data_IF_435493458157
#
_entry.id   IF_435493458157
#
_cell.length_a   1.000
_cell.length_b   1.000
_cell.length_c   1.000
_cell.angle_alpha   90.00
_cell.angle_beta   90.00
_cell.angle_gamma   90.00
#
_symmetry.space_group_name_H-M   'P 1'
#
loop_
_entity.id
_entity.type
_entity.pdbx_description
1 polymer ?
#
# COMPACT_ATOMS: atom_id res chain seq x y z
N UNK A 1 1.20 -31.36 -2.86
CA UNK A 1 2.62 -30.33 -2.95
C UNK A 1 2.52 -28.76 -3.23
N UNK A 2 2.20 -27.77 -2.40
CA UNK A 2 1.92 -26.29 -2.53
C UNK A 2 3.59 -26.38 -2.99
N UNK A 3 3.52 -24.81 -3.38
CA UNK A 3 4.47 -24.01 -3.78
C UNK A 3 5.57 -23.47 -2.73
N UNK A 4 7.13 -23.60 -2.72
CA UNK A 4 7.59 -23.10 -1.96
C UNK A 4 7.11 -21.21 -1.74
N UNK A 5 7.92 -21.02 0.05
CA UNK A 5 7.64 -19.75 0.21
C UNK A 5 8.26 -18.67 -1.04
N UNK A 6 7.66 -18.33 -1.52
CA UNK A 6 8.27 -16.83 -2.46
C UNK A 6 7.82 -17.45 -4.42
N UNK A 7 8.03 -18.27 -4.33
CA UNK A 7 7.51 -18.53 -5.60
C UNK A 7 6.14 -18.56 -6.47
N UNK A 8 6.05 -17.92 -6.84
CA UNK A 8 4.70 -17.54 -8.27
C UNK A 8 4.41 -18.82 -8.44
N UNK A 9 3.05 -19.02 -8.83
CA UNK A 9 2.81 -20.18 -9.87
C UNK A 9 3.40 -20.08 -10.94
N UNK A 10 3.86 -20.46 -12.09
CA UNK A 10 4.08 -19.94 -13.68
C UNK A 10 2.35 -20.14 -13.94
N UNK A 11 1.13 -19.61 -13.92
CA UNK A 11 0.07 -19.64 -14.79
C UNK A 11 -0.15 -19.99 -16.40
N UNK A 12 1.04 -18.90 -16.96
CA UNK A 12 0.64 -19.42 -18.10
C UNK A 12 1.62 -20.83 -18.63
N UNK A 13 2.56 -21.19 -18.07
CA UNK A 13 3.20 -22.48 -18.28
C UNK A 13 2.02 -23.45 -17.95
N UNK A 14 1.36 -23.43 -16.68
CA UNK A 14 0.51 -24.20 -16.64
C UNK A 14 -0.87 -24.35 -17.14
N UNK A 15 -1.19 -23.92 -17.78
CA UNK A 15 -2.38 -23.25 -19.11
C UNK A 15 -1.88 -23.50 -19.98
N UNK A 16 -0.78 -23.51 -20.64
CA UNK A 16 0.28 -24.38 -22.10
C UNK A 16 0.31 -25.91 -21.76
N UNK A 17 0.56 -26.02 -20.60
CA UNK A 17 0.24 -27.70 -20.39
C UNK A 17 -0.75 -28.61 -20.45
N UNK A 18 -2.13 -27.96 -20.04
CA UNK A 18 -3.48 -27.91 -19.53
C UNK A 18 -3.73 -28.30 -21.52
N UNK A 19 -3.57 -27.36 -22.06
CA UNK A 19 -3.83 -27.18 -23.33
C UNK A 19 -3.35 -28.11 -24.43
N UNK A 20 -2.25 -28.74 -24.18
CA UNK A 20 -1.20 -29.41 -24.43
C UNK A 20 -1.96 -30.93 -24.03
N UNK A 21 -2.38 -31.03 -23.08
CA UNK A 21 -2.71 -32.47 -22.51
C UNK A 21 -4.35 -32.82 -23.56
N UNK A 22 -5.24 -30.96 -23.34
CA UNK A 22 -6.21 -31.31 -24.67
C UNK A 22 -6.11 -31.69 -25.49
N UNK A 23 -5.17 -31.15 -26.47
CA UNK A 23 -5.09 -31.59 -27.70
C UNK A 23 -4.32 -33.27 -28.02
N UNK A 24 -3.81 -34.03 -26.88
CA UNK A 24 -3.13 -35.05 -26.77
C UNK A 24 -4.76 -36.18 -26.63
N UNK A 25 -5.52 -35.76 -25.74
CA UNK A 25 -6.77 -36.32 -25.38
C UNK A 25 -7.74 -36.29 -26.79
N UNK A 26 -7.90 -35.03 -27.51
CA UNK A 26 -8.81 -35.06 -28.66
C UNK A 26 -8.18 -35.88 -29.80
N UNK A 27 -6.85 -36.42 -29.71
CA UNK A 27 -6.32 -37.44 -30.35
C UNK A 27 -6.55 -38.76 -29.80
N UNK A 28 -7.40 -39.02 -29.16
CA UNK A 28 -7.46 -40.13 -28.63
C UNK A 28 -5.95 -40.98 -28.08
N UNK A 29 -5.67 -40.11 -27.20
CA UNK A 29 -4.02 -40.78 -26.17
C UNK A 29 -4.93 -41.04 -25.47
N UNK A 30 -4.40 -41.87 -25.02
CA UNK A 30 -4.85 -42.72 -23.16
C UNK A 30 -4.35 -41.22 -22.08
N UNK A 31 -5.39 -41.54 -21.23
CA UNK A 31 -5.36 -40.80 -19.99
C UNK A 31 -3.79 -41.05 -19.16
N UNK A 32 -2.98 -41.93 -18.96
CA UNK A 32 -2.17 -42.37 -18.49
C UNK A 32 -0.92 -42.24 -19.46
N UNK A 33 -0.69 -41.83 -20.28
CA UNK A 33 0.17 -41.70 -21.81
C UNK A 33 0.37 -40.46 -21.74
N UNK A 34 -0.48 -39.72 -21.57
CA UNK A 34 -0.73 -37.94 -21.54
C UNK A 34 -0.45 -37.15 -20.50
N UNK A 35 -0.57 -38.31 -19.05
CA UNK A 35 -0.14 -38.11 -17.78
C UNK A 35 1.29 -37.78 -17.80
N UNK A 36 1.78 -38.86 -18.71
CA UNK A 36 3.85 -39.18 -19.02
C UNK A 36 4.37 -37.96 -19.64
N UNK A 37 3.57 -37.36 -20.75
CA UNK A 37 3.83 -36.41 -21.93
C UNK A 37 3.68 -35.30 -21.22
N UNK A 38 2.82 -35.09 -20.40
CA UNK A 38 3.04 -33.80 -20.06
C UNK A 38 3.29 -33.11 -18.38
N UNK A 39 3.94 -34.51 -17.79
CA UNK A 39 4.82 -34.48 -17.13
C UNK A 39 3.42 -33.84 -15.42
N UNK A 40 2.38 -35.05 -15.63
CA UNK A 40 0.93 -34.25 -14.50
C UNK A 40 0.26 -35.67 -13.98
N UNK A 41 0.14 -35.66 -12.88
CA UNK A 41 -0.55 -36.65 -12.85
C UNK A 41 -1.44 -37.50 -13.14
N UNK A 42 -2.12 -38.59 -13.21
CA UNK A 42 -3.28 -39.09 -13.80
C UNK A 42 -4.11 -38.58 -13.36
N UNK A 43 -4.61 -38.56 -12.59
CA UNK A 43 -5.86 -37.79 -11.67
C UNK A 43 -6.15 -36.25 -12.04
N UNK A 44 -5.01 -35.65 -12.30
CA UNK A 44 -5.06 -34.19 -12.82
C UNK A 44 -5.83 -34.58 -14.28
N UNK A 45 -5.22 -35.15 -15.26
CA UNK A 45 -5.47 -35.35 -16.80
C UNK A 45 -6.85 -35.83 -16.71
N UNK A 46 -7.64 -36.88 -16.17
CA UNK A 46 -8.75 -37.38 -15.83
C UNK A 46 -9.54 -36.34 -15.49
N UNK A 47 -9.39 -35.35 -14.26
CA UNK A 47 -10.18 -33.86 -14.49
C UNK A 47 -10.01 -33.30 -15.51
N UNK A 48 -9.17 -33.06 -16.13
CA UNK A 48 -8.73 -32.20 -17.52
C UNK A 48 -9.94 -33.12 -18.67
N UNK A 49 -9.78 -33.96 -18.47
CA UNK A 49 -10.69 -34.84 -19.34
C UNK A 49 -12.46 -34.70 -19.56
N UNK A 50 -12.43 -35.05 -17.90
CA UNK A 50 -13.89 -34.26 -18.12
C UNK A 50 -14.26 -32.88 -18.18
N UNK A 51 -13.50 -32.04 -17.64
CA UNK A 51 -13.58 -31.11 -18.35
C UNK A 51 -13.77 -30.29 -19.53
N UNK A 52 -12.81 -31.11 -20.46
CA UNK A 52 -13.20 -30.61 -21.83
C UNK A 52 -14.10 -31.80 -22.20
N UNK A 53 -14.45 -32.52 -21.77
CA UNK A 53 -16.16 -33.41 -21.95
C UNK A 53 -16.91 -32.09 -22.09
N UNK A 54 -17.46 -31.74 -20.81
CA UNK A 54 -18.42 -30.79 -20.40
C UNK A 54 -18.54 -29.38 -21.01
N UNK A 55 -17.44 -28.97 -21.20
CA UNK A 55 -16.92 -27.04 -21.44
C UNK A 55 -16.23 -27.04 -22.89
N UNK A 56 -15.68 -27.77 -23.70
CA UNK A 56 -14.78 -27.84 -24.70
C UNK A 56 -13.47 -27.75 -24.06
N UNK A 57 -12.91 -27.11 -25.02
CA UNK A 57 -11.08 -26.54 -25.17
C UNK A 57 -11.13 -25.30 -24.22
N UNK A 58 -12.59 -24.53 -24.61
CA UNK A 58 -12.87 -23.14 -23.13
C UNK A 58 -12.68 -23.53 -21.24
N UNK A 59 -13.02 -24.55 -21.46
CA UNK A 59 -13.17 -25.08 -20.10
C UNK A 59 -11.47 -25.64 -19.39
N UNK A 60 -10.31 -25.34 -19.94
CA UNK A 60 -8.82 -25.63 -19.45
C UNK A 60 -8.16 -24.13 -19.56
N UNK A 61 -9.03 -23.12 -20.75
CA UNK A 61 -8.70 -22.04 -20.60
C UNK A 61 -8.77 -21.26 -19.28
N UNK A 62 -8.01 -20.23 -19.55
CA UNK A 62 -8.13 -19.21 -17.53
C UNK A 62 -9.58 -18.75 -17.87
N UNK A 63 -9.97 -19.09 -16.86
CA UNK A 63 -10.66 -18.31 -15.80
C UNK A 63 -9.93 -17.96 -14.70
N UNK A 64 -9.02 -16.87 -14.81
CA UNK A 64 -8.01 -16.25 -14.03
C UNK A 64 -8.82 -16.46 -12.89
N UNK A 65 -8.17 -17.23 -11.91
CA UNK A 65 -8.59 -17.84 -10.68
C UNK A 65 -8.27 -16.29 -9.34
N UNK A 66 -9.32 -15.17 -9.61
CA UNK A 66 -9.45 -13.95 -9.09
C UNK A 66 -8.81 -14.49 -7.76
N UNK A 67 -7.52 -13.94 -7.45
CA UNK A 67 -8.05 -14.01 -5.53
C UNK A 67 -8.92 -13.33 -5.16
N UNK A 68 -9.31 -13.59 -3.50
CA UNK A 68 -10.01 -12.72 -3.17
C UNK A 68 -10.50 -11.17 -3.60
N UNK A 69 -11.83 -11.33 -3.91
CA UNK A 69 -12.38 -9.96 -4.93
C UNK A 69 -11.64 -8.74 -3.62
N UNK A 70 -10.83 -7.77 -4.64
CA UNK A 70 -10.50 -6.61 -3.98
C UNK A 70 -11.56 -5.72 -3.10
N UNK A 71 -11.64 -5.37 -2.04
CA UNK A 71 -12.82 -4.90 -1.41
C UNK A 71 -13.17 -3.24 -2.04
N UNK A 72 -11.80 -3.00 -2.06
CA UNK A 72 -12.71 -1.52 -3.13
C UNK A 72 -12.65 -1.43 -4.30
N UNK A 73 -13.79 -1.49 -5.29
CA UNK A 73 -14.32 -1.58 -6.86
C UNK A 73 -12.95 -0.04 -7.00
N UNK A 74 -12.73 -0.15 -8.71
CA UNK A 74 -12.31 0.81 -8.94
C UNK A 74 -13.13 2.63 -9.21
N UNK A 75 -14.12 2.19 -9.10
CA UNK A 75 -14.98 3.63 -8.70
C UNK A 75 -14.66 4.19 -7.36
N UNK A 76 -14.41 2.99 -5.90
CA UNK A 76 -13.88 3.54 -4.38
C UNK A 76 -12.54 4.14 -4.83
N UNK A 77 -11.94 3.46 -6.16
CA UNK A 77 -9.96 3.98 -5.71
C UNK A 77 -9.81 5.55 -6.46
N UNK A 78 -11.32 6.00 -7.68
CA UNK A 78 -11.84 7.28 -8.19
C UNK A 78 -11.76 7.82 -7.29
N UNK A 79 -12.95 7.75 -6.36
CA UNK A 79 -13.28 8.42 -5.11
C UNK A 79 -12.19 8.72 -4.09
N UNK A 80 -11.02 7.72 -3.51
CA UNK A 80 -10.55 8.18 -2.60
C UNK A 80 -9.20 8.94 -3.25
N UNK A 81 -9.03 8.58 -4.45
CA UNK A 81 -7.99 9.60 -4.99
C UNK A 81 -8.54 11.14 -4.82
N UNK A 82 -9.77 11.32 -5.63
CA UNK A 82 -10.40 12.83 -5.32
C UNK A 82 -10.54 13.17 -3.90
N UNK A 83 -10.89 12.44 -2.99
CA UNK A 83 -10.61 12.84 -2.02
C UNK A 83 -9.37 12.96 -1.01
N UNK A 84 -8.40 12.51 -1.53
CA UNK A 84 -7.10 12.93 -1.33
C UNK A 84 -6.49 13.96 -1.83
N UNK A 85 -6.74 14.48 -2.89
CA UNK A 85 -6.61 15.88 -3.77
C UNK A 85 -7.22 16.91 -2.94
N UNK A 86 -8.48 16.99 -2.45
CA UNK A 86 -8.81 17.29 -1.49
C UNK A 86 -8.03 18.03 -0.66
N UNK A 87 -7.27 17.28 0.23
CA UNK A 87 -6.65 17.32 1.37
C UNK A 87 -7.15 16.84 2.69
N UNK A 88 -6.73 17.04 3.26
CA UNK A 88 -7.69 16.55 4.68
C UNK A 88 -7.94 17.65 5.67
N UNK A 89 -7.59 19.27 5.30
CA UNK A 89 -8.62 20.28 5.44
C UNK A 89 -10.35 20.14 5.39
N UNK A 90 -10.53 19.66 4.01
CA UNK A 90 -11.64 19.43 3.46
C UNK A 90 -12.67 18.66 4.30
N UNK A 91 -11.73 17.52 5.16
CA UNK A 91 -12.25 16.05 5.21
C UNK A 91 -12.38 16.71 7.32
N UNK A 92 -12.26 18.15 7.72
CA UNK A 92 -12.27 18.64 8.92
C UNK A 92 -11.28 18.42 9.87
N UNK A 93 -10.13 17.66 9.19
CA UNK A 93 -8.57 18.00 10.08
C UNK A 93 -7.91 19.66 10.25
N UNK A 94 -7.34 19.66 11.34
CA UNK A 94 -6.95 20.71 11.45
C UNK A 94 -5.29 20.90 10.49
N UNK A 95 -4.79 19.78 9.82
CA UNK A 95 -2.98 19.91 9.21
C UNK A 95 -3.89 19.44 7.96
N UNK A 96 -2.59 20.33 6.98
CA UNK A 96 -2.83 19.47 5.61
C UNK A 96 -2.29 18.39 5.42
N UNK A 97 -1.68 17.13 6.44
CA UNK A 97 -1.09 16.49 6.19
C UNK A 97 -2.10 14.98 6.52
N UNK A 98 -1.98 14.20 5.00
CA UNK A 98 -2.59 13.00 5.49
C UNK A 98 -1.51 12.09 6.38
N UNK A 99 -2.12 11.29 6.99
CA UNK A 99 -1.82 10.28 7.76
C UNK A 99 -2.42 8.66 7.81
N UNK A 100 -1.73 7.57 7.61
CA UNK A 100 -2.27 6.57 7.01
C UNK A 100 -3.73 6.27 8.20
N UNK A 101 -3.45 6.74 9.30
CA UNK A 101 -4.93 6.92 10.36
C UNK A 101 -6.00 7.47 9.42
N UNK A 102 -5.69 8.75 9.56
CA UNK A 102 -6.90 9.50 8.56
C UNK A 102 -7.27 9.26 7.12
N UNK A 103 -6.30 8.78 6.32
CA UNK A 103 -6.82 7.96 5.20
C UNK A 103 -7.47 6.65 5.07
N UNK A 104 -7.10 5.72 6.37
CA UNK A 104 -8.11 4.62 6.89
C UNK A 104 -9.71 5.26 7.30
N UNK A 105 -9.70 6.22 7.83
CA UNK A 105 -10.70 6.92 8.29
C UNK A 105 -11.93 7.52 7.36
N UNK A 106 -10.89 8.25 6.28
CA UNK A 106 -11.69 8.19 5.08
C UNK A 106 -12.44 7.42 3.90
N UNK A 107 -11.24 5.92 3.85
CA UNK A 107 -11.53 5.14 3.25
C UNK A 107 -13.51 4.23 3.89
N UNK A 108 -13.29 4.35 4.80
CA UNK A 108 -14.30 3.69 5.91
C UNK A 108 -15.64 4.54 5.86
N UNK A 109 -15.34 5.90 5.73
CA UNK A 109 -16.33 6.78 5.07
C UNK A 109 -16.71 6.39 4.06
N UNK A 110 -16.40 7.16 2.86
CA UNK A 110 -16.55 6.82 1.65
C UNK A 110 -16.81 6.11 0.70
N UNK A 111 -16.30 4.41 1.50
CA UNK A 111 -16.24 2.62 0.84
C UNK A 111 -17.18 1.96 1.58
N UNK A 112 -17.39 2.44 3.27
CA UNK A 112 -17.52 1.60 3.93
C UNK A 112 -17.03 0.37 4.19
N UNK A 113 -15.39 0.77 3.84
CA UNK A 113 -14.42 -0.85 4.05
C UNK A 113 -13.37 0.25 4.96
N UNK A 114 -13.59 -1.22 6.39
CA UNK A 114 -12.18 -0.97 7.14
C UNK A 114 -10.99 -1.43 6.92
N UNK A 115 -9.98 -0.67 6.65
CA UNK A 115 -8.55 -1.36 6.75
C UNK A 115 -7.75 -1.39 7.98
N UNK A 116 -6.86 -1.82 8.52
CA UNK A 116 -5.52 -1.67 9.03
C UNK A 116 -4.67 -0.49 8.41
N UNK A 117 -4.44 0.57 9.09
CA UNK A 117 -3.31 1.58 8.62
C UNK A 117 -2.18 1.23 7.87
N UNK A 118 -1.50 -0.33 7.52
CA UNK A 118 -0.65 -0.18 7.24
C UNK A 118 -0.95 -0.66 6.04
N UNK A 119 -2.32 -1.50 5.60
CA UNK A 119 -2.48 -1.61 4.77
C UNK A 119 -3.29 -0.46 3.70
N UNK A 120 -3.55 0.59 4.32
CA UNK A 120 -3.74 1.80 3.51
C UNK A 120 -2.43 2.40 3.33
N UNK A 121 -1.10 1.74 4.18
CA UNK A 121 0.22 2.41 3.65
C UNK A 121 0.44 1.74 2.17
N UNK A 122 0.01 0.67 2.26
CA UNK A 122 0.37 -0.06 1.09
C UNK A 122 -0.55 0.59 -0.36
N UNK A 123 -1.86 0.45 0.11
CA UNK A 123 -2.77 1.08 -1.15
C UNK A 123 -2.38 2.61 -1.44
N UNK A 124 -1.72 3.42 -0.59
CA UNK A 124 -1.54 4.83 -1.22
C UNK A 124 -0.23 4.42 -1.49
N UNK A 125 0.90 3.75 -1.83
CA UNK A 125 2.22 3.67 -2.78
C UNK A 125 1.12 2.97 -3.70
N UNK A 126 0.25 2.05 -3.50
CA UNK A 126 -0.51 1.62 -5.00
C UNK A 126 -0.47 2.69 -5.98
N UNK A 127 -1.31 3.18 -5.38
CA UNK A 127 -1.64 4.79 -5.81
C UNK A 127 -0.79 5.80 -5.91
N UNK A 128 0.81 5.50 -6.05
CA UNK A 128 1.63 6.67 -6.53
C UNK A 128 1.64 7.36 -5.46
N UNK A 129 1.18 7.38 -4.40
CA UNK A 129 1.10 8.08 -3.17
C UNK A 129 2.42 8.19 -2.08
N UNK A 130 3.65 8.87 -1.89
CA UNK A 130 4.73 9.04 -1.30
C UNK A 130 4.74 9.73 0.07
N UNK A 131 5.35 9.37 1.12
CA UNK A 131 5.05 10.14 2.20
C UNK A 131 5.85 11.62 1.90
N UNK A 132 4.96 12.44 2.18
CA UNK A 132 5.94 13.84 2.22
C UNK A 132 5.92 14.43 3.98
N UNK A 133 7.34 14.64 4.00
CA UNK A 133 8.08 15.72 4.89
C UNK A 133 7.67 17.26 4.61
N UNK A 134 6.95 17.49 5.65
CA UNK A 134 6.28 19.47 5.37
C UNK A 134 7.96 19.94 5.51
N UNK A 135 7.91 21.00 4.71
CA UNK A 135 8.80 22.06 4.80
C UNK A 135 8.74 22.53 6.19
N UNK A 136 10.00 22.08 7.22
CA UNK A 136 9.74 22.85 8.87
C UNK A 136 10.26 23.94 8.71
N UNK A 137 9.21 25.29 7.73
CA UNK A 137 9.42 26.39 7.73
C UNK A 137 8.20 26.94 8.46
N UNK A 138 7.91 27.83 9.77
CA UNK A 138 6.96 28.70 9.86
C UNK A 138 6.52 29.70 9.06
N UNK A 139 5.63 29.29 8.77
CA UNK A 139 4.88 30.27 7.82
C UNK A 139 4.99 31.87 7.75
N UNK A 140 5.24 32.41 9.45
CA UNK A 140 5.40 33.60 10.00
C UNK A 140 7.16 33.98 9.65
N UNK A 141 7.92 33.15 9.04
CA UNK A 141 9.23 33.04 9.15
C UNK A 141 9.73 34.50 8.51
N UNK A 142 9.98 35.98 9.29
CA UNK A 142 10.63 36.49 8.65
C UNK A 142 12.73 36.79 8.64
N UNK A 143 12.79 36.21 7.44
CA UNK A 143 14.35 36.29 7.31
C UNK A 143 14.79 37.43 7.94
N UNK A 144 14.52 38.27 7.62
CA UNK A 144 15.29 40.26 7.94
C UNK A 144 15.41 40.19 9.20
N UNK A 145 14.12 39.30 10.27
CA UNK A 145 14.28 39.57 11.32
C UNK A 145 15.11 39.22 12.76
N UNK A 146 15.34 37.42 11.83
CA UNK A 146 16.00 36.59 12.20
C UNK A 146 17.36 36.95 11.64
N UNK A 147 17.49 37.72 10.76
CA UNK A 147 19.38 38.16 10.66
C UNK A 147 19.80 39.46 11.63
N UNK A 148 18.87 39.92 11.61
CA UNK A 148 18.33 41.24 12.93
C UNK A 148 18.83 40.88 14.13
N UNK A 149 18.44 39.77 14.48
CA UNK A 149 18.24 38.90 16.06
C UNK A 149 19.83 38.19 16.41
N UNK A 150 20.38 37.60 14.88
CA UNK A 150 21.08 36.52 15.65
C UNK A 150 22.44 38.09 15.08
N UNK A 151 22.53 38.94 14.69
CA UNK A 151 23.47 40.24 14.65
C UNK A 151 23.49 40.92 15.87
N UNK A 152 22.45 41.31 16.68
CA UNK A 152 22.17 42.24 17.58
C UNK A 152 22.33 41.39 18.77
N UNK A 153 21.15 40.91 18.90
CA UNK A 153 20.39 40.34 20.32
C UNK A 153 20.94 39.19 20.55
N UNK A 154 21.47 38.16 19.73
CA UNK A 154 22.33 36.95 19.90
C UNK A 154 23.39 37.52 21.03
N UNK A 155 24.57 38.21 20.20
CA UNK A 155 25.14 38.69 20.84
C UNK A 155 25.57 39.44 22.47
N UNK A 156 24.56 39.94 22.40
CA UNK A 156 23.89 40.87 23.35
C UNK A 156 23.67 39.79 24.76
N UNK A 157 22.74 38.84 24.22
CA UNK A 157 22.89 37.79 25.17
C UNK A 157 23.74 37.04 25.97
N UNK A 158 24.68 36.91 24.90
CA UNK A 158 25.99 36.00 25.29
C UNK A 158 26.95 36.97 26.00
N UNK A 159 26.55 38.03 26.28
CA UNK A 159 27.72 38.80 27.36
C UNK A 159 26.95 38.41 28.38
N UNK A 160 28.01 38.34 29.66
CA UNK A 160 27.89 38.19 30.52
C UNK A 160 27.27 39.64 31.42
N UNK A 161 26.34 40.42 31.65
CA UNK A 161 25.42 41.72 31.91
C UNK A 161 27.01 42.23 32.77
N UNK A 162 26.69 43.46 32.40
CA UNK A 162 28.25 44.44 33.37
C UNK A 162 27.44 44.55 34.73
N UNK A 163 26.37 44.64 34.69
CA UNK A 163 25.63 45.10 36.11
C UNK A 163 24.99 43.54 36.51
N UNK A 164 25.78 43.04 37.39
CA UNK A 164 25.14 41.96 38.13
C UNK A 164 24.61 42.72 39.12
N UNK A 165 23.02 42.51 39.06
CA UNK A 165 22.23 43.54 40.03
C UNK A 165 22.57 42.78 41.39
N UNK A 166 22.33 43.02 42.41
CA UNK A 166 22.07 42.96 43.44
C UNK A 166 21.51 41.43 43.59
N UNK A 167 21.80 40.41 43.99
CA UNK A 167 21.13 39.41 44.56
C UNK A 167 19.66 39.50 44.89
N UNK A 168 18.63 39.40 44.45
CA UNK A 168 17.21 39.57 44.56
C UNK A 168 16.99 38.76 45.65
N UNK A 169 16.60 39.35 46.86
CA UNK A 169 16.26 38.50 48.39
C UNK A 169 15.55 37.67 48.75
N UNK A 170 14.28 37.19 47.09
CA UNK A 170 14.15 35.77 47.20
C UNK A 170 15.29 34.36 47.23
N UNK A 171 16.33 34.00 48.12
CA UNK A 171 16.72 32.99 48.11
C UNK A 171 15.70 31.94 48.79
N UNK A 172 15.00 31.24 47.40
CA UNK A 172 14.41 30.15 48.57
C UNK A 172 15.37 29.36 48.97
N UNK A 173 15.57 29.33 50.55
CA UNK A 173 15.86 27.85 51.18
C UNK A 173 15.07 27.36 51.01
N UNK A 174 15.26 25.40 50.48
CA UNK A 174 13.85 24.74 50.29
C UNK A 174 14.85 24.35 52.15
N UNK A 175 13.45 24.26 52.80
CA UNK A 175 13.32 22.88 54.18
C UNK A 175 13.08 21.91 53.99
#
# INVERSE_FOLDING_TARGET
MGNPRGVSRDFVALERRRLRAARLLSRGVSQAEVARQVGAHRQSVSRWAREVEAKGLQGLERASRPGRKPRLTEEHMGRIEQALKRGPRAFGYATELWTARRVRDLIAHECGVKFSPRHVWWLLRRLGWSCQRPAGRARERDEAAIRRWKRQRWPELKKTPKDRAKPSSSSMKAD
#
